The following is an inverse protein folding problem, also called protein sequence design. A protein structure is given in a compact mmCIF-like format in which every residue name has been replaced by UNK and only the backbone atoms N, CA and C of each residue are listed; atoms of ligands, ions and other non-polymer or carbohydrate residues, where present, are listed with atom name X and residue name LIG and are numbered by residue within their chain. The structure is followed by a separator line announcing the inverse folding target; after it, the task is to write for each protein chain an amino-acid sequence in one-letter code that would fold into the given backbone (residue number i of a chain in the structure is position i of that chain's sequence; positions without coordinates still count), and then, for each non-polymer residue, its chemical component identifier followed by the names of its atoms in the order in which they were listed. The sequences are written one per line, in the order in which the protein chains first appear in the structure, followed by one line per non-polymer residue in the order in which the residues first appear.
data_IF_735321997771
#
_entry.id   IF_735321997771
#
_cell.length_a   1.000
_cell.length_b   1.000
_cell.length_c   1.000
_cell.angle_alpha   90.00
_cell.angle_beta   90.00
_cell.angle_gamma   90.00
#
_symmetry.space_group_name_H-M   'P 1'
#
loop_
_entity.id
_entity.type
_entity.pdbx_description
1 polymer ?
#
# COMPACT_ATOMS: atom_id res chain seq x y z
N UNK A 1 20.97 -12.76 10.17
CA UNK A 1 20.24 -11.88 9.22
C UNK A 1 20.18 -10.85 9.86
N UNK A 2 20.75 -9.71 9.78
CA UNK A 2 20.70 -8.66 10.43
C UNK A 2 20.15 -8.24 8.99
N UNK A 3 18.57 -7.06 8.99
CA UNK A 3 17.86 -6.19 8.63
C UNK A 3 18.35 -4.38 9.24
N UNK A 4 18.74 -3.82 8.24
CA UNK A 4 19.04 -2.60 8.68
C UNK A 4 18.12 -1.55 8.16
N UNK A 5 17.43 -0.50 9.20
CA UNK A 5 16.17 0.32 8.48
C UNK A 5 17.11 1.42 8.70
N UNK A 6 16.82 2.53 7.49
CA UNK A 6 17.30 4.24 7.83
C UNK A 6 15.67 4.94 8.84
N UNK A 7 16.72 5.33 10.05
CA UNK A 7 16.07 6.01 11.20
C UNK A 7 15.35 7.36 10.56
N UNK A 8 15.88 7.72 9.72
CA UNK A 8 15.42 9.21 9.22
C UNK A 8 13.82 8.87 8.80
N UNK A 9 13.96 8.33 7.70
CA UNK A 9 12.86 7.99 7.07
C UNK A 9 11.91 6.68 7.08
N UNK A 10 12.36 5.50 7.69
CA UNK A 10 11.66 4.50 7.81
C UNK A 10 11.68 3.50 6.97
N UNK A 11 11.55 3.90 5.51
CA UNK A 11 11.18 3.39 4.34
C UNK A 11 12.12 2.41 3.70
N UNK A 12 13.56 2.72 4.04
CA UNK A 12 14.40 1.80 3.23
C UNK A 12 15.13 1.08 4.77
N UNK A 13 14.78 -0.35 3.91
CA UNK A 13 15.48 -1.53 4.52
C UNK A 13 16.65 -2.10 3.57
N UNK A 14 17.91 -2.52 4.49
CA UNK A 14 18.99 -2.85 3.58
C UNK A 14 19.49 -4.45 4.55
N UNK A 15 19.34 -5.19 3.85
CA UNK A 15 19.55 -6.77 4.44
C UNK A 15 21.24 -6.96 4.03
N UNK A 16 22.17 -7.40 4.64
CA UNK A 16 23.09 -7.86 4.65
C UNK A 16 23.39 -8.87 3.74
N UNK A 17 22.92 -9.98 4.25
CA UNK A 17 22.81 -10.98 2.75
C UNK A 17 22.43 -11.03 1.74
N UNK A 18 21.70 -9.97 1.01
CA UNK A 18 20.60 -9.27 0.02
C UNK A 18 22.17 -8.67 -0.79
N UNK A 19 22.30 -7.71 -0.20
CA UNK A 19 22.82 -6.40 -0.62
C UNK A 19 22.23 -5.41 -1.20
N UNK A 20 22.61 -4.59 -2.07
CA UNK A 20 21.68 -3.91 -2.77
C UNK A 20 22.61 -3.40 -4.24
N UNK A 21 21.86 -4.30 -5.51
CA UNK A 21 22.39 -4.16 -6.44
C UNK A 21 21.73 -2.78 -7.57
N UNK A 22 20.96 -2.20 -6.87
CA UNK A 22 20.73 -0.88 -7.23
C UNK A 22 21.58 0.61 -6.79
N UNK A 23 21.97 0.16 -5.57
CA UNK A 23 22.95 1.30 -5.06
C UNK A 23 24.79 0.72 -5.19
N UNK A 24 24.69 -0.50 -5.77
CA UNK A 24 26.05 -1.23 -5.96
C UNK A 24 26.72 -1.63 -5.07
N UNK A 25 25.51 -2.03 -3.98
CA UNK A 25 26.30 -2.48 -2.87
C UNK A 25 26.52 -4.13 -2.50
N UNK A 26 27.68 -4.71 -2.94
CA UNK A 26 27.72 -6.37 -2.78
C UNK A 26 26.99 -6.86 -1.78
N UNK A 27 26.52 -8.22 -1.80
CA UNK A 27 26.07 -8.96 -1.12
C UNK A 27 27.03 -9.11 0.39
N UNK A 28 26.65 -9.16 1.66
CA UNK A 28 27.42 -9.28 2.35
C UNK A 28 28.07 -7.63 2.99
N UNK A 29 27.67 -6.83 2.69
CA UNK A 29 28.71 -5.26 3.21
C UNK A 29 27.92 -5.03 4.11
N UNK A 30 28.55 -4.71 5.08
CA UNK A 30 27.91 -3.82 6.28
C UNK A 30 27.59 -2.25 6.02
N UNK A 31 26.17 -1.72 6.97
CA UNK A 31 26.50 0.12 6.09
C UNK A 31 27.59 0.18 6.62
N UNK A 32 27.96 0.15 7.55
CA UNK A 32 30.10 1.40 7.80
C UNK A 32 30.61 0.67 6.76
N UNK A 33 30.89 -0.34 6.04
CA UNK A 33 31.52 -0.20 4.73
C UNK A 33 30.96 0.35 3.41
N UNK A 34 30.30 1.00 3.56
CA UNK A 34 29.38 1.88 2.61
C UNK A 34 30.13 3.09 2.09
N UNK A 35 30.43 3.11 0.63
CA UNK A 35 31.08 4.05 0.29
C UNK A 35 31.21 5.44 0.81
N UNK A 36 31.32 6.73 1.20
CA UNK A 36 31.22 7.65 1.54
C UNK A 36 30.30 8.50 1.07
N UNK A 37 30.00 8.46 -0.41
CA UNK A 37 29.40 9.13 -0.58
C UNK A 37 27.59 8.60 -1.03
N UNK A 38 27.60 7.74 -0.21
CA UNK A 38 26.52 6.92 -0.41
C UNK A 38 25.26 7.38 0.70
N UNK A 39 24.24 7.55 -0.16
CA UNK A 39 22.55 8.25 0.39
C UNK A 39 21.88 7.61 0.53
N UNK A 40 20.78 7.39 1.30
CA UNK A 40 20.10 6.85 1.01
C UNK A 40 19.08 7.33 -0.36
N UNK A 41 18.10 6.26 -0.73
CA UNK A 41 18.08 6.69 -1.64
C UNK A 41 16.26 7.11 -1.53
N UNK A 42 15.82 7.43 -0.39
CA UNK A 42 14.80 7.49 -0.42
C UNK A 42 15.04 9.13 0.30
N UNK A 43 15.42 9.32 1.08
CA UNK A 43 15.77 10.88 2.12
C UNK A 43 16.90 11.57 1.97
N UNK A 44 17.96 11.06 1.24
CA UNK A 44 19.25 11.44 1.12
C UNK A 44 20.31 11.45 2.63
N UNK A 45 19.81 10.78 3.10
CA UNK A 45 20.78 10.75 4.85
C UNK A 45 21.81 9.88 4.17
N UNK A 46 22.96 9.88 4.86
CA UNK A 46 24.04 9.29 4.86
C UNK A 46 24.35 8.01 5.99
N UNK A 47 25.14 7.53 5.39
CA UNK A 47 25.27 5.89 5.95
C UNK A 47 25.26 5.69 7.30
N UNK A 48 25.40 6.68 8.30
CA UNK A 48 25.52 6.68 9.11
C UNK A 48 24.06 6.58 10.23
N UNK A 49 22.88 6.97 9.37
CA UNK A 49 21.39 6.74 9.75
C UNK A 49 20.98 5.06 9.34
N UNK A 50 21.63 4.27 9.07
CA UNK A 50 20.97 3.18 9.06
C UNK A 50 21.55 2.08 10.48
N UNK A 51 20.47 1.93 11.18
CA UNK A 51 20.32 0.52 12.19
C UNK A 51 19.69 -0.13 12.44
N UNK A 52 20.35 -1.00 12.69
CA UNK A 52 20.10 -2.66 12.89
C UNK A 52 18.56 -3.06 13.73
N UNK A 53 17.75 -3.73 13.08
CA UNK A 53 16.43 -3.51 13.32
C UNK A 53 16.59 -5.01 14.37
N UNK A 54 16.56 -4.90 15.75
CA UNK A 54 16.29 -5.98 16.62
C UNK A 54 14.90 -6.48 16.62
N UNK A 55 15.04 -8.03 16.13
CA UNK A 55 13.91 -8.59 16.10
C UNK A 55 13.69 -9.15 17.45
N UNK A 56 11.73 -8.64 17.59
CA UNK A 56 11.43 -9.03 19.35
C UNK A 56 11.31 -10.68 19.09
N UNK A 57 12.45 -11.62 20.18
CA UNK A 57 11.85 -13.08 20.29
C UNK A 57 10.61 -12.96 21.04
N UNK A 58 9.54 -13.32 20.91
CA UNK A 58 7.78 -13.49 21.34
C UNK A 58 8.30 -14.40 22.46
N UNK A 59 8.15 -14.71 23.71
CA UNK A 59 8.35 -15.20 24.38
C UNK A 59 6.98 -15.82 24.64
N UNK A 60 6.58 -17.13 24.74
CA UNK A 60 5.55 -17.90 24.41
C UNK A 60 5.21 -18.08 26.21
N UNK A 61 3.79 -17.78 26.41
CA UNK A 61 2.98 -17.63 27.43
C UNK A 61 1.96 -18.77 27.68
N UNK A 62 2.62 -20.03 27.97
CA UNK A 62 1.93 -20.86 28.27
C UNK A 62 0.80 -20.58 29.74
N UNK A 63 -0.32 -20.82 29.68
CA UNK A 63 -1.34 -20.95 31.12
C UNK A 63 -2.09 -21.84 31.15
N UNK A 64 -1.73 -22.54 31.99
CA UNK A 64 -2.75 -23.85 32.64
C UNK A 64 -3.84 -23.81 33.36
N UNK A 65 -5.20 -23.80 32.55
CA UNK A 65 -5.62 -23.76 33.23
C UNK A 65 -7.23 -25.62 33.79
N UNK A 66 -7.36 -25.66 34.32
CA UNK A 66 -8.26 -26.87 34.88
C UNK A 66 -9.93 -26.73 34.68
N UNK A 67 -10.40 -27.36 33.84
CA UNK A 67 -11.75 -26.83 33.66
C UNK A 67 -12.22 -28.21 34.44
N UNK A 68 -13.33 -28.21 34.95
CA UNK A 68 -14.03 -29.35 35.24
C UNK A 68 -15.52 -29.63 34.71
N UNK A 69 -15.88 -30.75 34.33
CA UNK A 69 -16.60 -30.73 33.30
C UNK A 69 -18.17 -31.13 34.27
N UNK A 70 -18.81 -30.64 33.99
CA UNK A 70 -20.08 -29.65 34.47
C UNK A 70 -21.20 -31.00 35.15
N UNK A 71 -21.13 -32.08 33.69
CA UNK A 71 -21.77 -33.38 33.93
C UNK A 71 -21.33 -34.48 34.38
N UNK A 72 -19.98 -34.49 34.52
CA UNK A 72 -19.77 -35.82 34.93
C UNK A 72 -18.34 -35.66 36.18
N UNK A 73 -18.47 -34.32 36.31
CA UNK A 73 -16.96 -33.64 37.22
C UNK A 73 -15.69 -34.10 37.51
N UNK A 74 -15.21 -34.99 36.18
CA UNK A 74 -14.10 -35.12 35.38
C UNK A 74 -13.19 -33.70 35.03
N UNK A 75 -11.94 -33.53 35.70
CA UNK A 75 -11.26 -32.64 35.72
C UNK A 75 -10.43 -32.94 34.54
N UNK A 76 -10.08 -31.69 33.16
CA UNK A 76 -9.20 -31.69 32.32
C UNK A 76 -8.49 -30.70 32.67
N UNK A 77 -7.05 -31.36 32.25
CA UNK A 77 -6.16 -29.85 32.20
C UNK A 77 -5.99 -29.12 30.91
N UNK A 78 -6.40 -28.09 30.45
CA UNK A 78 -6.12 -27.29 29.07
C UNK A 78 -5.63 -27.09 29.40
N UNK A 79 -4.12 -27.12 28.27
CA UNK A 79 -3.13 -26.09 28.01
C UNK A 79 -3.94 -24.86 27.39
N UNK A 80 -4.21 -23.88 27.12
CA UNK A 80 -4.47 -22.94 26.46
C UNK A 80 -3.28 -22.10 25.93
N UNK A 81 -2.78 -22.26 24.77
CA UNK A 81 -2.18 -21.58 24.05
C UNK A 81 -2.32 -20.79 23.47
N UNK A 82 -2.93 -19.28 23.96
CA UNK A 82 -3.01 -18.09 23.55
C UNK A 82 -2.38 -17.79 22.21
N UNK A 83 -2.47 -18.59 21.26
CA UNK A 83 -1.73 -18.31 19.60
C UNK A 83 -2.03 -16.44 19.48
N UNK A 84 -1.08 -15.93 19.57
CA UNK A 84 -1.47 -14.56 18.83
C UNK A 84 -1.12 -14.76 17.16
N UNK A 85 -2.56 -14.30 16.47
CA UNK A 85 -2.65 -14.23 15.20
C UNK A 85 -1.83 -15.99 15.07
N UNK A 86 -2.91 -16.60 14.68
CA UNK A 86 -3.23 -17.89 13.97
C UNK A 86 -2.66 -17.52 12.46
N UNK A 87 -1.06 -18.53 12.26
CA UNK A 87 -0.97 -18.21 10.65
C UNK A 87 -1.39 -19.31 10.57
N UNK A 88 -2.78 -19.65 10.12
CA UNK A 88 -3.83 -20.58 9.23
C UNK A 88 -2.51 -21.04 7.69
N UNK A 89 -1.32 -21.17 8.02
CA UNK A 89 -0.63 -21.31 6.89
C UNK A 89 -0.57 -23.21 6.63
N UNK A 90 -0.93 -24.12 8.11
CA UNK A 90 -0.84 -25.31 7.94
C UNK A 90 -1.43 -26.38 6.77
N UNK A 91 -2.58 -25.45 6.38
CA UNK A 91 -2.91 -26.33 4.98
C UNK A 91 -2.33 -26.40 3.66
N UNK A 92 -2.71 -25.30 3.50
CA UNK A 92 -2.03 -25.27 1.87
C UNK A 92 -0.38 -24.98 2.20
N UNK A 93 0.33 -24.45 3.02
CA UNK A 93 2.10 -24.46 3.21
C UNK A 93 2.43 -23.88 1.44
N UNK A 94 3.41 -24.26 1.47
CA UNK A 94 4.05 -23.76 0.25
C UNK A 94 3.35 -23.97 -0.83
N UNK A 95 2.05 -24.39 -1.21
CA UNK A 95 1.22 -24.51 -2.14
C UNK A 95 -0.21 -23.09 -1.99
N UNK A 96 0.19 -22.35 -1.17
CA UNK A 96 -0.68 -21.19 -1.33
C UNK A 96 -0.15 -20.38 -2.43
N UNK A 97 -1.57 -20.35 -3.47
CA UNK A 97 -1.49 -18.94 -4.41
C UNK A 97 -1.66 -17.67 -3.51
N UNK A 98 -0.75 -16.80 -3.91
CA UNK A 98 -0.70 -15.25 -3.71
C UNK A 98 -1.48 -14.71 -4.42
N UNK A 99 -1.37 -15.28 -5.77
CA UNK A 99 -2.09 -14.40 -6.91
C UNK A 99 -2.42 -15.15 -8.26
N UNK A 100 -3.54 -15.00 -9.00
CA UNK A 100 -3.57 -15.68 -9.92
C UNK A 100 -4.26 -14.94 -11.29
N UNK A 101 -4.14 -15.21 -12.35
CA UNK A 101 -3.80 -14.51 -13.61
C UNK A 101 -5.80 -14.35 -13.68
N UNK A 102 -6.62 -15.13 -13.15
CA UNK A 102 -8.31 -15.36 -13.53
C UNK A 102 -8.66 -14.63 -12.42
N UNK A 103 -8.01 -14.51 -10.81
CA UNK A 103 -8.74 -14.54 -9.68
C UNK A 103 -7.76 -13.05 -9.06
N UNK A 104 -7.97 -11.63 -9.23
CA UNK A 104 -7.23 -10.44 -9.24
C UNK A 104 -7.10 -9.89 -8.06
N UNK A 105 -8.42 -10.77 -7.12
CA UNK A 105 -8.33 -10.50 -5.84
C UNK A 105 -8.12 -11.51 -4.62
N UNK A 106 -7.30 -12.74 -5.37
CA UNK A 106 -7.45 -14.13 -4.73
C UNK A 106 -6.66 -13.92 -3.04
N UNK A 107 -5.54 -12.68 -3.41
CA UNK A 107 -4.93 -12.38 -1.67
C UNK A 107 -6.27 -11.61 -0.69
N UNK A 108 -6.93 -10.81 -1.61
CA UNK A 108 -7.69 -10.41 -0.17
C UNK A 108 -8.83 -11.04 0.17
N UNK A 109 -8.94 -12.19 -0.70
CA UNK A 109 -9.94 -13.38 0.04
C UNK A 109 -9.54 -13.84 0.64
N UNK A 110 -8.36 -14.38 0.41
CA UNK A 110 -7.43 -15.01 1.74
C UNK A 110 -7.37 -14.65 2.96
N UNK A 111 -7.04 -13.08 3.03
CA UNK A 111 -6.54 -11.96 4.06
C UNK A 111 -8.11 -12.66 4.89
N UNK A 112 -9.27 -11.81 3.95
CA UNK A 112 -10.97 -11.51 4.53
C UNK A 112 -10.92 -12.83 5.57
N UNK A 113 -11.14 -14.31 4.67
CA UNK A 113 -11.28 -15.52 4.77
C UNK A 113 -10.38 -16.05 6.59
N UNK A 114 -9.21 -15.69 6.71
CA UNK A 114 -8.35 -15.78 8.07
C UNK A 114 -8.67 -14.51 9.07
N UNK A 115 -9.04 -13.71 8.66
CA UNK A 115 -9.29 -12.33 9.39
C UNK A 115 -10.21 -11.74 9.55
N UNK A 116 -11.44 -12.88 9.45
CA UNK A 116 -13.49 -12.07 9.22
C UNK A 116 -12.77 -10.35 8.77
N UNK A 117 -11.82 -9.74 8.72
CA UNK A 117 -12.23 -8.88 8.53
C UNK A 117 -11.57 -7.91 6.91
N UNK A 118 -12.55 -6.86 6.58
CA UNK A 118 -12.72 -6.07 5.29
C UNK A 118 -11.30 -5.44 5.06
N UNK A 119 -10.77 -5.54 4.05
CA UNK A 119 -9.35 -4.89 3.54
C UNK A 119 -9.64 -3.61 3.72
N UNK A 120 -9.06 -2.84 4.72
CA UNK A 120 -8.74 -1.27 4.37
C UNK A 120 -7.66 -0.89 3.54
N UNK A 121 -7.93 0.15 2.85
CA UNK A 121 -6.76 0.75 2.06
C UNK A 121 -7.26 1.86 1.80
N UNK A 122 -6.28 2.55 1.34
CA UNK A 122 -6.41 4.19 0.91
C UNK A 122 -7.36 3.81 -0.59
N UNK A 123 -7.61 4.79 -0.91
CA UNK A 123 -8.41 4.99 -2.21
C UNK A 123 -7.64 5.20 -3.31
N UNK A 124 -7.31 3.98 -3.99
CA UNK A 124 -6.13 3.86 -4.77
C UNK A 124 -6.94 2.55 -5.39
N UNK A 125 -7.16 2.29 -7.14
CA UNK A 125 -7.38 1.51 -7.42
C UNK A 125 -6.09 0.73 -8.29
N UNK A 126 -6.22 -0.38 -8.49
CA UNK A 126 -5.01 -1.21 -9.09
C UNK A 126 -5.14 -1.24 -10.68
N UNK A 127 -6.47 -0.84 -10.82
CA UNK A 127 -6.61 -1.00 -12.73
C UNK A 127 -5.94 0.06 -13.33
N UNK A 128 -5.47 -0.13 -14.54
CA UNK A 128 -5.32 0.96 -15.42
C UNK A 128 -5.76 2.08 -16.04
N UNK A 129 -5.88 3.32 -15.79
CA UNK A 129 -6.76 4.28 -16.04
C UNK A 129 -6.78 5.05 -17.35
N UNK A 130 -7.32 5.84 -18.23
CA UNK A 130 -6.69 6.56 -19.00
C UNK A 130 -6.05 7.26 -18.45
N UNK A 131 -4.12 7.65 -19.00
CA UNK A 131 -3.30 8.91 -19.26
C UNK A 131 -4.11 10.01 -19.90
N UNK A 132 -3.36 11.05 -19.77
CA UNK A 132 -3.21 12.12 -20.55
C UNK A 132 -2.59 11.54 -22.04
N UNK A 133 -1.29 10.68 -21.92
CA UNK A 133 -0.45 10.46 -22.75
C UNK A 133 -1.55 9.65 -24.14
N UNK A 134 -2.57 9.00 -23.61
CA UNK A 134 -3.36 8.29 -24.46
C UNK A 134 -4.45 8.95 -25.01
N UNK A 135 -4.32 10.44 -24.59
CA UNK A 135 -5.60 11.26 -25.34
C UNK A 135 -4.71 11.96 -26.62
N UNK A 136 -5.22 11.76 -27.62
CA UNK A 136 -4.84 12.55 -28.70
C UNK A 136 -6.05 13.92 -29.06
N UNK A 137 -6.12 15.18 -29.00
CA UNK A 137 -6.52 16.20 -29.24
C UNK A 137 -6.25 16.26 -30.67
N UNK A 138 -7.53 16.51 -31.32
CA UNK A 138 -7.29 16.42 -33.50
C UNK A 138 -7.61 17.91 -33.08
N UNK A 139 -6.62 18.05 -33.96
CA UNK A 139 -7.02 19.77 -34.41
C UNK A 139 -8.06 19.54 -35.59
N UNK A 140 -8.65 20.96 -35.29
CA UNK A 140 -9.35 21.19 -37.13
C UNK A 140 -8.34 21.27 -38.48
N UNK A 141 -9.09 20.70 -39.12
CA UNK A 141 -8.70 20.47 -40.68
C UNK A 141 -9.57 21.49 -41.59
N UNK A 142 -9.13 21.10 -42.99
CA UNK A 142 -9.63 22.09 -44.05
C UNK A 142 -10.68 21.95 -44.25
N UNK A 143 -11.87 21.63 -43.82
CA UNK A 143 -12.79 21.13 -43.37
C UNK A 143 -13.47 22.44 -42.81
N UNK A 144 -12.64 22.60 -41.49
CA UNK A 144 -13.38 23.68 -40.52
C UNK A 144 -11.64 24.70 -40.07
N UNK A 145 -11.81 25.55 -40.37
CA UNK A 145 -10.74 26.47 -40.15
C UNK A 145 -10.87 26.77 -38.48
N UNK A 146 -9.44 27.06 -37.91
CA UNK A 146 -9.34 27.10 -36.44
C UNK A 146 -9.77 28.38 -36.29
N UNK A 147 -10.08 28.81 -34.74
CA UNK A 147 -10.04 30.25 -34.43
C UNK A 147 -8.77 30.89 -34.46
N UNK A 148 -9.18 31.95 -34.91
CA UNK A 148 -7.74 33.17 -34.22
C UNK A 148 -7.39 33.06 -32.88
N UNK A 149 -6.37 33.10 -32.13
CA UNK A 149 -5.83 33.51 -30.55
C UNK A 149 -7.04 34.39 -30.09
N UNK A 150 -6.86 35.73 -30.80
CA UNK A 150 -7.45 36.75 -30.52
C UNK A 150 -9.10 36.73 -30.19
N UNK A 151 -9.52 35.71 -30.76
CA UNK A 151 -11.21 35.31 -31.21
C UNK A 151 -11.91 34.84 -29.87
N UNK A 152 -12.96 35.68 -29.19
CA UNK A 152 -13.35 34.76 -27.74
C UNK A 152 -13.64 33.44 -27.96
N UNK A 153 -13.76 32.52 -26.98
CA UNK A 153 -13.98 31.51 -27.16
C UNK A 153 -15.27 31.64 -25.84
N UNK A 154 -16.77 30.64 -25.58
CA UNK A 154 -17.22 30.96 -24.57
C UNK A 154 -17.08 29.46 -23.63
N UNK A 155 -16.63 29.59 -22.31
CA UNK A 155 -16.02 28.55 -21.60
C UNK A 155 -17.05 28.15 -20.41
N UNK A 156 -18.35 28.56 -20.77
CA UNK A 156 -19.45 28.87 -19.69
C UNK A 156 -20.01 27.45 -19.73
N UNK A 157 -19.88 26.36 -18.65
CA UNK A 157 -20.52 25.04 -18.43
C UNK A 157 -21.75 24.79 -17.76
N UNK A 158 -22.52 24.02 -18.49
CA UNK A 158 -23.80 23.74 -17.85
C UNK A 158 -23.60 22.16 -17.08
N UNK A 159 -23.35 21.90 -16.05
CA UNK A 159 -23.50 20.45 -15.41
C UNK A 159 -25.18 20.35 -15.29
N UNK A 160 -25.32 18.78 -15.56
CA UNK A 160 -26.86 18.64 -15.71
C UNK A 160 -27.49 19.48 -16.68
N UNK A 161 -27.66 19.76 -17.92
CA UNK A 161 -28.16 20.50 -18.53
C UNK A 161 -30.07 19.99 -18.95
N UNK A 162 -30.28 18.80 -18.13
CA UNK A 162 -31.76 18.23 -18.04
C UNK A 162 -32.19 18.47 -16.49
N UNK A 163 -31.73 18.85 -15.73
CA UNK A 163 -31.99 18.83 -14.75
C UNK A 163 -33.06 19.64 -14.45
N UNK A 164 -33.34 19.71 -13.22
CA UNK A 164 -34.73 20.92 -12.54
C UNK A 164 -34.19 22.06 -12.34
N UNK A 165 -33.07 22.00 -11.56
CA UNK A 165 -32.10 22.93 -11.40
C UNK A 165 -30.36 22.73 -11.88
N UNK A 166 -29.77 23.26 -13.34
CA UNK A 166 -28.39 22.85 -13.69
C UNK A 166 -27.77 23.94 -13.02
N UNK A 167 -26.16 23.32 -13.10
CA UNK A 167 -25.58 24.02 -11.87
C UNK A 167 -24.81 24.83 -13.47
N UNK A 168 -24.95 26.37 -13.67
CA UNK A 168 -24.44 27.31 -14.48
C UNK A 168 -23.13 27.39 -14.28
N UNK A 169 -21.54 27.34 -14.54
CA UNK A 169 -20.45 27.90 -14.42
C UNK A 169 -19.91 29.06 -15.57
N UNK A 170 -19.30 29.64 -15.13
CA UNK A 170 -18.62 30.51 -16.39
C UNK A 170 -17.23 29.71 -16.74
N UNK A 171 -16.43 29.08 -16.21
CA UNK A 171 -15.30 28.55 -16.50
C UNK A 171 -15.28 27.00 -15.66
N UNK A 172 -15.04 25.69 -17.14
CA UNK A 172 -14.85 24.60 -16.42
C UNK A 172 -13.73 24.20 -15.11
N UNK A 173 -13.13 25.20 -14.96
CA UNK A 173 -12.46 24.59 -13.92
C UNK A 173 -12.91 25.02 -12.66
N UNK A 174 -13.26 24.25 -11.77
CA UNK A 174 -13.71 24.22 -10.02
C UNK A 174 -12.52 24.03 -9.34
N UNK A 175 -12.01 25.06 -8.69
CA UNK A 175 -11.52 25.33 -7.30
C UNK A 175 -12.11 24.79 -6.46
N UNK A 176 -11.73 23.19 -5.94
CA UNK A 176 -12.21 22.51 -4.81
C UNK A 176 -11.75 23.21 -3.32
N UNK A 177 -11.89 23.71 -2.37
CA UNK A 177 -10.83 23.51 -1.16
C UNK A 177 -10.18 22.20 -0.98
N UNK A 178 -9.24 22.07 -0.02
CA UNK A 178 -9.25 21.02 0.29
C UNK A 178 -10.17 20.52 1.77
N UNK A 179 -10.91 19.69 1.56
CA UNK A 179 -11.55 19.47 2.20
C UNK A 179 -10.86 19.12 3.97
N UNK A 180 -11.42 20.53 4.58
CA UNK A 180 -11.37 20.84 5.57
C UNK A 180 -12.28 20.21 6.93
N UNK A 181 -12.21 18.85 6.78
CA UNK A 181 -13.43 17.87 6.98
C UNK A 181 -13.27 16.32 7.15
N UNK A 182 -11.92 16.15 6.24
CA UNK A 182 -11.56 14.79 6.33
C UNK A 182 -10.67 15.25 7.28
N UNK A 183 -11.37 14.76 8.98
CA UNK A 183 -9.50 14.10 9.40
C UNK A 183 -9.30 12.71 9.45
N UNK A 184 -8.08 13.04 8.89
CA UNK A 184 -7.23 11.74 8.90
C UNK A 184 -6.98 11.70 9.74
#
# INVERSE_FOLDING_TARGET
MTEYRCNVCGAFEYDDSRGDSNTGIKPGTKPEEFPNEWRCPICGADKNHQMPVEKEEIEEITSEEIVTCPKCGTKSKITVSEFGKVDISGYLGEWKRSSDITEPYMEDIHKISVTGESVLEPMRTKQDVLSWNDILIRGAQLAKIPLNEDETVNTKTVIGPKAKQPLVIETPVFITHMSYGALS
#
